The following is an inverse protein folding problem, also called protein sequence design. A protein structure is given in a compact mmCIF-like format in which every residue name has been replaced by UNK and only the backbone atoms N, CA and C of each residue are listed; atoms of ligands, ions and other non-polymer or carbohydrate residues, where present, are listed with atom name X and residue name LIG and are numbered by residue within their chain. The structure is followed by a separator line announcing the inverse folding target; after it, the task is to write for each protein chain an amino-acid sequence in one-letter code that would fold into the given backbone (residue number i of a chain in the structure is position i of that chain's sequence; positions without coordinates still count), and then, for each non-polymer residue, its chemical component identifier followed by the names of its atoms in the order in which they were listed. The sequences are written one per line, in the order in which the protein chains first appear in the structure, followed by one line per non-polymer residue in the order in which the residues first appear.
data_IF_341125256667
#
_entry.id   IF_341125256667
#
_cell.length_a   1.000
_cell.length_b   1.000
_cell.length_c   1.000
_cell.angle_alpha   90.00
_cell.angle_beta   90.00
_cell.angle_gamma   90.00
#
_symmetry.space_group_name_H-M   'P 1'
#
loop_
_entity.id
_entity.type
_entity.pdbx_description
1 polymer ?
#
# COMPACT_ATOMS: atom_id res chain seq x y z
N UNK A 1 22.47 -18.58 -8.02
CA UNK A 1 21.23 -19.04 -7.62
C UNK A 1 20.78 -17.62 -7.54
N UNK A 2 19.69 -17.70 -7.66
CA UNK A 2 19.21 -16.55 -7.50
C UNK A 2 18.54 -16.99 -6.45
N UNK A 3 18.01 -16.21 -5.20
CA UNK A 3 16.76 -16.74 -4.70
C UNK A 3 16.23 -15.30 -4.77
N UNK A 4 14.79 -15.49 -4.56
CA UNK A 4 14.23 -14.61 -4.95
C UNK A 4 14.32 -13.04 -4.52
N UNK A 5 14.11 -12.12 -5.36
CA UNK A 5 14.21 -10.71 -4.82
C UNK A 5 13.42 -10.97 -3.52
N UNK A 6 14.12 -10.41 -2.71
CA UNK A 6 13.52 -9.67 -1.42
C UNK A 6 12.00 -8.81 -2.05
N UNK A 7 10.84 -9.09 -1.71
CA UNK A 7 9.64 -8.44 -2.03
C UNK A 7 9.95 -6.95 -1.56
N UNK A 8 9.90 -6.46 -2.96
CA UNK A 8 9.88 -5.03 -2.71
C UNK A 8 8.69 -4.45 -1.81
N UNK A 9 8.97 -3.53 -0.77
CA UNK A 9 7.67 -3.10 -0.60
C UNK A 9 6.69 -2.64 -1.65
N UNK A 10 5.05 -2.70 -1.20
CA UNK A 10 4.50 -2.08 -2.73
C UNK A 10 4.05 -0.85 -2.36
N UNK A 11 3.99 -0.19 -3.39
CA UNK A 11 2.91 1.59 -2.31
C UNK A 11 1.59 1.64 -3.48
N UNK A 12 0.68 2.21 -2.46
CA UNK A 12 -0.70 2.65 -3.40
C UNK A 12 -0.73 3.65 -3.15
N UNK A 13 -1.50 4.62 -3.78
CA UNK A 13 -2.08 5.67 -3.89
C UNK A 13 -3.97 5.98 -3.66
N UNK A 14 -4.20 6.31 -2.56
CA UNK A 14 -5.21 6.30 -2.30
C UNK A 14 -5.87 7.08 -3.46
N UNK A 15 -7.34 7.04 -3.76
CA UNK A 15 -8.37 7.23 -4.77
C UNK A 15 -9.52 7.98 -4.50
N UNK A 16 -9.47 6.87 -3.41
CA UNK A 16 -11.16 7.10 -2.92
C UNK A 16 -11.53 7.13 -1.66
N UNK A 17 -11.85 8.02 -0.65
CA UNK A 17 -11.67 7.94 0.96
C UNK A 17 -13.07 7.81 0.93
N UNK A 18 -14.09 7.36 0.04
CA UNK A 18 -15.64 7.89 0.77
C UNK A 18 -15.68 7.43 1.93
N UNK A 19 -15.69 6.00 1.69
CA UNK A 19 -16.14 4.83 2.92
C UNK A 19 -15.31 5.09 4.37
N UNK A 20 -13.86 5.38 4.24
CA UNK A 20 -13.05 5.13 5.37
C UNK A 20 -12.26 7.21 5.38
N UNK A 21 -13.12 7.89 5.38
CA UNK A 21 -12.65 9.32 5.57
C UNK A 21 -11.93 9.57 6.71
N UNK A 22 -12.16 9.04 7.68
CA UNK A 22 -11.02 9.12 9.34
C UNK A 22 -9.82 7.96 8.75
N UNK A 23 -10.00 7.02 7.75
CA UNK A 23 -8.90 5.95 8.34
C UNK A 23 -7.78 6.69 7.08
N UNK A 24 -8.26 6.92 5.91
CA UNK A 24 -7.68 7.04 4.52
C UNK A 24 -7.82 8.79 4.13
N UNK A 25 -6.42 8.95 3.76
CA UNK A 25 -6.01 10.39 3.24
C UNK A 25 -6.28 10.30 1.92
N UNK A 26 -6.78 11.03 1.32
CA UNK A 26 -6.84 10.87 -0.83
C UNK A 26 -5.72 11.58 -0.96
N UNK A 27 -5.01 10.84 -1.67
CA UNK A 27 -3.71 11.10 -2.51
C UNK A 27 -2.51 10.52 -1.60
N UNK A 28 -2.71 10.03 -0.81
CA UNK A 28 -1.93 9.81 0.23
C UNK A 28 -1.54 8.42 -0.24
N UNK A 29 -0.20 8.27 -0.12
CA UNK A 29 0.90 6.66 -0.76
C UNK A 29 0.68 5.96 0.77
N UNK A 30 0.08 4.79 0.43
CA UNK A 30 0.23 3.89 1.66
C UNK A 30 1.47 2.44 1.20
N UNK A 31 1.95 1.65 2.26
CA UNK A 31 2.93 0.64 1.81
C UNK A 31 1.59 -0.39 1.94
N UNK A 32 1.72 -1.29 1.14
CA UNK A 32 1.11 -2.47 0.67
C UNK A 32 1.99 -3.29 0.88
N UNK A 33 1.23 -4.71 1.81
CA UNK A 33 1.95 -5.75 1.95
C UNK A 33 0.68 -6.84 0.94
N UNK A 34 1.91 -7.63 0.42
CA UNK A 34 1.33 -9.03 -0.38
C UNK A 34 0.32 -9.96 -0.15
N UNK A 35 -0.84 -9.79 -0.61
CA UNK A 35 -1.64 -10.61 0.53
C UNK A 35 -2.41 -11.23 -1.12
N UNK A 36 -2.65 -12.33 -1.01
CA UNK A 36 -3.04 -13.13 -2.30
C UNK A 36 -4.37 -13.53 -2.17
N UNK A 37 -4.89 -13.65 -0.48
CA UNK A 37 -6.50 -13.97 -0.43
C UNK A 37 -7.13 -12.65 -0.29
N UNK A 38 -6.28 -11.66 0.21
CA UNK A 38 -6.69 -10.61 -0.22
C UNK A 38 -7.33 -9.63 -1.53
N UNK A 39 -6.20 -10.30 -2.28
CA UNK A 39 -6.44 -10.07 -3.40
C UNK A 39 -7.77 -10.78 -4.47
N UNK A 40 -7.64 -11.93 -4.08
CA UNK A 40 -8.83 -12.91 -4.52
C UNK A 40 -10.25 -12.19 -4.22
N UNK A 41 -10.68 -11.28 -3.28
CA UNK A 41 -11.10 -10.99 -2.58
C UNK A 41 -11.75 -9.76 -2.96
N UNK A 42 -10.93 -9.10 -3.67
CA UNK A 42 -10.81 -7.54 -4.20
C UNK A 42 -10.35 -6.81 -3.10
N UNK A 43 -9.64 -7.05 -2.53
CA UNK A 43 -9.36 -5.88 -1.24
C UNK A 43 -7.40 -5.90 -1.40
N UNK A 44 -7.25 -4.70 -0.50
CA UNK A 44 -5.54 -4.79 -0.60
C UNK A 44 -5.57 -4.44 1.10
N UNK A 45 -4.09 -5.09 1.38
CA UNK A 45 -3.76 -4.65 2.63
C UNK A 45 -2.76 -3.83 2.67
N UNK A 46 -2.82 -2.71 3.09
CA UNK A 46 -2.29 -1.55 4.04
C UNK A 46 -1.72 -1.26 5.02
N UNK A 47 -0.61 -0.66 5.08
CA UNK A 47 -0.28 -0.77 6.64
C UNK A 47 0.15 0.97 6.74
N UNK A 48 -1.04 1.61 7.74
CA UNK A 48 -1.26 3.01 8.10
C UNK A 48 0.11 3.39 9.03
N UNK A 49 -0.06 4.77 9.20
CA UNK A 49 1.19 4.94 10.00
C UNK A 49 1.85 4.81 11.71
N UNK A 50 0.68 3.75 11.88
CA UNK A 50 0.94 3.51 13.34
C UNK A 50 1.51 1.85 12.89
N UNK A 51 1.52 1.49 12.13
CA UNK A 51 1.82 0.28 11.50
C UNK A 51 1.44 -1.39 11.59
N UNK A 52 -0.08 -0.67 11.84
CA UNK A 52 -0.81 -1.79 11.85
C UNK A 52 -1.72 -1.78 10.43
N UNK A 53 -1.65 -3.01 10.11
CA UNK A 53 -2.21 -3.41 8.76
C UNK A 53 -3.70 -3.54 8.45
N UNK A 54 -4.21 -3.05 7.36
CA UNK A 54 -5.93 -3.35 7.44
C UNK A 54 -5.99 -3.42 5.99
N UNK A 55 -7.27 -4.29 5.87
CA UNK A 55 -8.00 -4.73 4.27
C UNK A 55 -8.85 -3.35 4.25
N UNK A 56 -8.56 -2.93 2.87
CA UNK A 56 -9.28 -1.98 1.94
C UNK A 56 -9.74 -2.42 1.20
N UNK A 57 -11.25 -2.01 -0.05
CA UNK A 57 -11.42 -2.34 -1.24
C UNK A 57 -9.92 -1.82 -1.96
N UNK A 58 -9.44 -2.82 -2.99
CA UNK A 58 -8.41 -2.69 -3.75
C UNK A 58 -8.85 -1.31 -4.80
N UNK A 59 -10.07 -1.41 -4.90
CA UNK A 59 -10.50 -0.49 -6.01
C UNK A 59 -10.59 1.58 -5.35
N UNK A 60 -10.70 1.53 -4.15
CA UNK A 60 -9.81 2.64 -3.30
C UNK A 60 -8.29 3.53 -3.92
N UNK A 61 -7.34 2.15 -3.93
CA UNK A 61 -6.28 2.75 -4.29
C UNK A 61 -5.62 2.15 -5.68
N UNK A 62 -4.63 2.53 -6.19
CA UNK A 62 -3.94 2.44 -7.41
C UNK A 62 -2.36 2.37 -6.78
N UNK A 63 -1.56 1.01 -7.07
CA UNK A 63 -0.80 0.44 -7.16
C UNK A 63 0.48 0.96 -7.99
N UNK A 64 1.50 1.37 -6.89
CA UNK A 64 2.53 1.85 -7.74
C UNK A 64 3.70 1.65 -7.09
N UNK A 65 5.17 1.34 -8.78
CA UNK A 65 6.20 0.89 -8.40
C UNK A 65 6.64 1.84 -8.34
N UNK A 66 7.46 2.35 -7.48
CA UNK A 66 8.48 2.90 -7.22
C UNK A 66 10.37 2.66 -7.21
N UNK A 67 11.15 3.49 -7.98
CA UNK A 67 12.44 3.21 -7.55
C UNK A 67 12.75 3.09 -6.24
N UNK A 68 14.07 2.79 -5.87
CA UNK A 68 14.46 2.28 -4.60
C UNK A 68 14.22 3.62 -4.01
N UNK A 69 15.01 4.62 -4.58
CA UNK A 69 15.36 5.95 -4.18
C UNK A 69 14.13 7.11 -3.37
N UNK A 70 12.86 6.26 -4.36
CA UNK A 70 11.62 7.18 -4.27
C UNK A 70 11.21 6.35 -2.77
N UNK A 71 11.54 5.66 -3.15
CA UNK A 71 10.78 4.46 -1.89
C UNK A 71 10.98 4.67 -0.38
N UNK A 72 13.13 5.07 -0.59
CA UNK A 72 13.33 5.36 0.94
C UNK A 72 13.07 7.18 1.27
N UNK A 73 12.58 7.99 0.07
CA UNK A 73 12.16 9.01 0.60
C UNK A 73 10.61 9.32 0.95
N UNK A 74 10.13 8.26 0.75
CA UNK A 74 8.47 7.93 0.95
C UNK A 74 8.51 7.25 2.26
N UNK A 75 9.36 6.72 2.92
CA UNK A 75 9.19 5.53 4.04
C UNK A 75 9.95 6.44 5.18
N UNK A 76 10.77 7.67 4.52
CA UNK A 76 11.48 8.75 5.52
C UNK A 76 10.60 10.08 5.91
N UNK A 77 9.76 10.09 4.74
CA UNK A 77 9.01 11.48 4.91
C UNK A 77 7.88 11.46 6.00
N UNK A 78 7.41 10.09 6.53
CA UNK A 78 6.44 10.41 7.25
C UNK A 78 6.58 10.22 8.72
#
# INVERSE_FOLDING_TARGET
MQHPEPLRPLFAVCINNAEYPASLELHKSYQVLPDEEAARDGDIRVIDESGEDYLYPASSFVVIEVPQEVERAILHAS
#
